data_IF_439368904879
#
_entry.id   IF_439368904879
#
_cell.length_a   1.000
_cell.length_b   1.000
_cell.length_c   1.000
_cell.angle_alpha   90.00
_cell.angle_beta   90.00
_cell.angle_gamma   90.00
#
_symmetry.space_group_name_H-M   'P 1'
#
loop_
_entity.id
_entity.type
_entity.pdbx_description
1 polymer ?
#
# COMPACT_ATOMS: atom_id res chain seq x y z
N UNK A 1 -17.14 -2.50 2.34
CA UNK A 1 -16.19 -2.87 1.66
C UNK A 1 -15.21 -2.78 2.82
N UNK A 2 -14.63 -4.01 2.46
CA UNK A 2 -12.95 -4.26 3.15
C UNK A 2 -12.14 -3.78 2.01
N UNK A 3 -10.84 -3.32 2.90
CA UNK A 3 -9.60 -3.14 2.15
C UNK A 3 -8.71 -3.86 2.61
N UNK A 4 -7.61 -4.25 1.88
CA UNK A 4 -6.58 -5.30 2.31
C UNK A 4 -5.53 -4.00 1.78
N UNK A 5 -4.48 -3.88 2.52
CA UNK A 5 -3.14 -3.27 1.56
C UNK A 5 -1.80 -4.25 1.93
N UNK A 6 -1.32 -4.25 0.53
CA UNK A 6 0.23 -5.33 0.83
C UNK A 6 1.82 -4.91 -0.08
N UNK A 7 2.59 -4.16 0.50
CA UNK A 7 3.56 -3.57 -0.06
C UNK A 7 4.65 -4.79 0.18
N UNK A 8 5.55 -4.96 -1.04
CA UNK A 8 6.29 -6.21 -1.43
C UNK A 8 7.14 -4.99 -2.06
N UNK A 9 8.73 -4.97 -1.43
CA UNK A 9 9.76 -4.45 -2.24
C UNK A 9 11.06 -5.54 -1.72
N UNK A 10 12.22 -5.46 -3.03
CA UNK A 10 13.27 -5.59 -2.59
C UNK A 10 14.09 -4.55 -2.98
N UNK A 11 14.85 -4.34 -2.19
CA UNK A 11 15.86 -2.78 -1.87
C UNK A 11 17.05 -3.41 -1.45
N UNK A 12 18.74 -2.93 -2.09
CA UNK A 12 19.77 -2.91 -1.85
C UNK A 12 20.67 -1.87 -1.02
N UNK A 13 20.08 -1.77 0.31
CA UNK A 13 21.15 -0.93 1.32
C UNK A 13 21.95 -1.49 1.36
N UNK A 14 23.49 -0.73 0.87
CA UNK A 14 24.80 -1.18 1.02
C UNK A 14 24.82 0.01 3.18
N UNK A 15 25.06 -1.02 3.75
CA UNK A 15 25.44 -0.59 5.10
C UNK A 15 26.33 0.36 5.49
N UNK A 16 26.96 1.32 4.90
CA UNK A 16 28.00 2.35 4.22
C UNK A 16 27.65 3.28 3.60
N UNK A 17 26.19 3.44 2.41
CA UNK A 17 25.80 4.38 1.68
C UNK A 17 24.73 5.53 2.58
N UNK A 18 24.76 6.58 2.73
CA UNK A 18 23.83 7.38 3.27
C UNK A 18 22.39 7.29 2.04
N UNK A 19 22.82 6.51 1.17
CA UNK A 19 21.67 6.42 0.23
C UNK A 19 21.36 5.34 -0.01
N UNK A 20 19.99 4.72 0.41
CA UNK A 20 19.27 3.00 0.31
C UNK A 20 18.63 2.81 -1.07
N UNK A 21 19.19 2.28 -1.88
CA UNK A 21 18.85 1.55 -3.58
C UNK A 21 17.92 0.98 -3.07
N UNK A 22 16.34 1.59 -3.38
CA UNK A 22 15.50 0.57 -3.08
C UNK A 22 15.31 0.16 -4.43
N UNK A 23 15.46 -1.11 -5.49
CA UNK A 23 15.70 -1.84 -6.75
C UNK A 23 14.43 -2.31 -7.35
N UNK A 24 13.36 -2.26 -6.38
CA UNK A 24 11.96 -2.70 -7.22
C UNK A 24 11.24 -2.53 -5.48
N UNK A 25 10.24 -1.92 -5.65
CA UNK A 25 8.60 -1.94 -4.42
C UNK A 25 7.58 -1.58 -5.36
N UNK A 26 6.72 -2.86 -5.06
CA UNK A 26 5.13 -2.30 -5.60
C UNK A 26 4.45 -2.68 -4.19
N UNK A 27 3.08 -1.85 -4.52
CA UNK A 27 1.67 -1.75 -3.49
C UNK A 27 0.99 -1.95 -4.38
N UNK A 28 0.13 -3.27 -3.37
CA UNK A 28 -1.19 -3.76 -3.85
C UNK A 28 -2.34 -3.45 -3.10
N UNK A 29 -3.35 -2.64 -3.65
CA UNK A 29 -4.81 -2.07 -2.76
C UNK A 29 -5.62 -3.84 -3.23
N UNK A 30 -5.97 -4.65 -2.18
CA UNK A 30 -7.11 -5.29 -2.56
C UNK A 30 -8.43 -4.88 -2.28
N UNK A 31 -9.84 -4.75 -2.90
CA UNK A 31 -11.05 -4.52 -2.50
C UNK A 31 -12.27 -5.28 -2.50
N UNK A 32 -12.74 -5.65 -1.44
CA UNK A 32 -13.96 -6.28 -1.88
C UNK A 32 -15.71 -5.78 -1.28
N UNK A 33 -16.48 -6.48 -1.66
CA UNK A 33 -17.81 -5.38 -0.92
C UNK A 33 -18.13 -5.77 0.23
N UNK A 34 -17.86 -6.91 0.86
CA UNK A 34 -18.16 -7.41 2.13
C UNK A 34 -17.56 -8.80 2.77
N UNK A 35 -17.93 -8.25 4.07
CA UNK A 35 -17.48 -9.66 4.75
C UNK A 35 -17.87 -11.19 4.23
N UNK A 36 -16.86 -11.87 3.98
CA UNK A 36 -16.81 -13.29 3.17
C UNK A 36 -15.99 -13.51 2.13
N UNK A 37 -16.33 -14.51 1.22
CA UNK A 37 -16.36 -15.33 -0.19
C UNK A 37 -16.51 -14.19 -1.26
N UNK A 38 -16.77 -12.82 -0.90
CA UNK A 38 -16.91 -12.22 -2.30
C UNK A 38 -15.52 -12.00 -2.97
N UNK A 39 -15.52 -11.88 -4.37
CA UNK A 39 -14.52 -11.89 -5.64
C UNK A 39 -13.59 -10.43 -4.93
N UNK A 40 -12.61 -10.78 -4.21
CA UNK A 40 -11.55 -9.59 -4.43
C UNK A 40 -11.24 -9.12 -5.60
N UNK A 41 -11.38 -7.58 -5.95
CA UNK A 41 -10.71 -7.14 -6.87
C UNK A 41 -9.50 -6.45 -6.23
N UNK A 42 -8.28 -6.48 -7.31
CA UNK A 42 -6.91 -6.07 -6.92
C UNK A 42 -6.20 -5.18 -7.89
N UNK A 43 -5.61 -4.21 -7.39
CA UNK A 43 -5.09 -2.15 -8.04
C UNK A 43 -3.32 -2.86 -7.65
N UNK A 44 -2.77 -2.28 -8.60
CA UNK A 44 -1.29 -2.56 -8.19
C UNK A 44 -1.11 -0.99 -8.65
N UNK A 45 -0.18 -0.46 -7.70
CA UNK A 45 0.84 0.54 -7.53
C UNK A 45 1.92 0.42 -7.99
N UNK A 46 2.29 1.24 -9.07
CA UNK A 46 3.86 1.22 -9.51
C UNK A 46 4.13 2.37 -9.68
N UNK A 47 5.10 2.85 -9.00
CA UNK A 47 5.72 4.39 -8.98
C UNK A 47 7.39 4.25 -8.49
N UNK A 48 8.02 5.01 -8.89
CA UNK A 48 9.56 5.59 -7.94
C UNK A 48 9.27 6.13 -6.81
N UNK A 49 9.85 5.22 -6.24
CA UNK A 49 9.82 5.20 -4.15
C UNK A 49 10.48 6.71 -4.01
N UNK A 50 9.99 7.34 -3.22
CA UNK A 50 10.70 8.31 -2.64
C UNK A 50 10.98 8.26 -1.24
N UNK A 51 11.91 7.85 -0.85
CA UNK A 51 12.56 7.97 1.00
C UNK A 51 12.92 9.33 1.17
N UNK A 52 12.17 9.20 2.44
CA UNK A 52 12.11 10.28 3.12
C UNK A 52 13.70 10.16 3.49
N UNK A 53 14.78 11.02 4.21
CA UNK A 53 16.07 10.41 4.53
C UNK A 53 16.15 10.82 5.74
N UNK A 54 15.32 9.75 6.69
CA UNK A 54 15.99 8.95 7.99
C UNK A 54 15.15 7.94 7.90
N UNK A 55 16.10 6.79 8.01
CA UNK A 55 16.01 5.35 8.65
C UNK A 55 15.66 4.46 7.59
N UNK A 56 16.54 3.94 7.02
CA UNK A 56 16.72 2.09 6.96
C UNK A 56 16.45 1.87 5.66
N UNK A 57 17.30 1.22 5.33
CA UNK A 57 17.39 -0.41 3.94
C UNK A 57 16.26 -0.99 4.60
N UNK A 58 15.68 -0.92 3.31
CA UNK A 58 14.76 -2.42 2.83
C UNK A 58 15.72 -3.03 2.44
N UNK A 59 16.22 -4.41 2.59
CA UNK A 59 16.94 -5.42 1.84
C UNK A 59 15.81 -6.52 0.94
N UNK A 60 14.82 -6.91 2.22
CA UNK A 60 13.37 -7.22 1.37
C UNK A 60 12.18 -6.96 2.27
N UNK A 61 11.06 -6.22 2.09
CA UNK A 61 9.86 -5.32 2.58
C UNK A 61 8.86 -6.23 2.41
N UNK A 62 8.54 -7.26 3.12
CA UNK A 62 7.24 -7.48 3.01
C UNK A 62 6.06 -6.82 3.94
N UNK A 63 4.92 -6.12 3.62
CA UNK A 63 3.98 -5.96 4.85
C UNK A 63 2.67 -6.52 4.63
N UNK A 64 1.88 -6.88 5.06
CA UNK A 64 0.29 -7.06 4.03
C UNK A 64 -0.15 -6.75 5.35
N UNK A 65 -1.57 -5.85 5.57
CA UNK A 65 -2.69 -5.84 6.15
C UNK A 65 -3.34 -6.65 6.57
N UNK A 66 -4.39 -6.84 7.59
CA UNK A 66 -5.33 -7.19 7.61
C UNK A 66 -6.49 -6.43 7.14
N UNK A 67 -7.73 -7.36 7.22
CA UNK A 67 -8.77 -6.82 5.74
C UNK A 67 -9.41 -5.74 6.81
N UNK A 68 -9.74 -4.26 6.40
CA UNK A 68 -10.10 -3.17 6.90
C UNK A 68 -11.15 -2.84 6.72
N UNK A 69 -12.60 -2.54 7.57
CA UNK A 69 -13.25 -2.29 7.22
C UNK A 69 -13.42 -0.80 7.00
N UNK A 70 -14.05 -0.23 5.52
CA UNK A 70 -14.08 0.80 5.10
C UNK A 70 -15.74 1.26 5.37
N UNK A 71 -16.35 2.03 6.36
CA UNK A 71 -17.70 2.48 6.12
C UNK A 71 -18.10 4.20 5.72
N UNK A 72 -17.14 4.95 5.76
CA UNK A 72 -17.28 6.62 5.31
C UNK A 72 -17.83 6.00 3.78
N UNK A 73 -19.04 7.25 3.33
CA UNK A 73 -19.38 6.81 2.22
C UNK A 73 -18.71 7.96 1.10
N UNK A 74 -17.99 8.92 1.25
CA UNK A 74 -16.92 9.55 0.76
C UNK A 74 -16.39 8.76 0.17
N UNK A 75 -15.35 8.09 1.15
CA UNK A 75 -14.42 6.76 0.97
C UNK A 75 -15.13 5.62 0.11
N UNK A 76 -16.01 5.01 0.24
CA UNK A 76 -16.38 3.77 -0.35
C UNK A 76 -16.45 4.41 -1.93
N UNK A 77 -17.21 5.91 -2.49
CA UNK A 77 -17.19 6.28 -3.67
C UNK A 77 -16.23 6.00 -4.35
N UNK A 78 -14.85 6.60 -3.62
CA UNK A 78 -14.06 6.56 -4.41
C UNK A 78 -12.93 5.78 -4.28
N UNK A 79 -13.05 4.28 -3.55
CA UNK A 79 -12.69 3.35 -4.23
C UNK A 79 -13.88 1.84 -4.89
N UNK A 80 -14.47 2.57 -5.44
CA UNK A 80 -15.50 2.18 -6.58
C UNK A 80 -14.03 2.33 -7.81
N UNK A 81 -14.28 1.11 -8.63
CA UNK A 81 -13.37 1.27 -9.86
C UNK A 81 -13.57 2.11 -10.59
N UNK A 82 -14.33 2.23 -10.74
CA UNK A 82 -14.48 3.78 -12.03
C UNK A 82 -14.07 5.01 -11.36
N UNK A 83 -13.49 4.93 -10.33
CA UNK A 83 -13.43 6.58 -9.43
C UNK A 83 -11.91 6.24 -8.83
N UNK A 84 -11.04 4.70 -8.61
CA UNK A 84 -9.91 4.31 -8.77
C UNK A 84 -9.16 4.42 -9.21
N UNK A 85 -9.77 3.56 -10.27
CA UNK A 85 -8.66 3.57 -11.57
C UNK A 85 -7.54 4.89 -12.31
N UNK A 86 -6.12 4.85 -12.58
CA UNK A 86 -5.79 5.81 -13.09
C UNK A 86 -5.61 7.23 -11.97
N UNK A 87 -5.91 7.21 -10.78
CA UNK A 87 -5.86 8.18 -9.64
C UNK A 87 -4.19 8.22 -9.17
N UNK A 88 -3.86 9.10 -9.09
CA UNK A 88 -2.73 9.41 -8.51
C UNK A 88 -2.96 8.93 -6.41
N UNK A 89 -2.12 8.07 -6.00
CA UNK A 89 -2.55 8.23 -4.17
C UNK A 89 -0.77 7.85 -3.67
N UNK A 90 -1.33 8.40 -2.74
CA UNK A 90 -0.47 8.26 -1.40
C UNK A 90 -0.72 6.97 -0.51
N UNK A 91 0.45 6.02 -0.50
CA UNK A 91 0.29 4.82 0.20
C UNK A 91 1.01 4.92 1.55
N UNK A 92 0.93 5.29 2.74
CA UNK A 92 1.48 5.19 3.82
C UNK A 92 1.41 3.89 4.88
N UNK A 93 2.66 3.02 5.09
CA UNK A 93 2.13 1.95 6.89
C UNK A 93 3.38 2.85 7.32
N UNK A 94 2.59 3.14 8.71
CA UNK A 94 3.84 3.44 9.87
C UNK A 94 3.43 2.23 10.71
N UNK A 95 5.18 2.35 11.28
CA UNK A 95 5.26 1.19 12.62
C UNK A 95 6.42 0.51 12.13
N UNK A 96 6.79 -0.02 12.52
CA UNK A 96 8.20 -1.24 12.78
C UNK A 96 7.72 -2.83 12.95
N UNK A 97 7.96 -3.36 12.38
CA UNK A 97 7.04 -4.58 12.38
C UNK A 97 8.35 -5.61 11.73
N UNK A 98 8.48 -6.73 12.64
CA UNK A 98 9.58 -7.78 12.68
C UNK A 98 7.74 -8.86 12.87
N UNK A 99 7.44 -9.83 12.02
CA UNK A 99 6.56 -10.72 12.30
C UNK A 99 5.09 -10.06 12.39
N UNK A 100 4.31 -10.77 12.69
CA UNK A 100 2.77 -10.26 13.52
C UNK A 100 3.01 -9.39 14.39
N UNK A 101 2.68 -7.92 13.80
CA UNK A 101 2.77 -6.55 14.19
C UNK A 101 1.44 -5.95 14.51
N UNK A 102 1.40 -4.56 14.36
CA UNK A 102 0.45 -3.44 14.78
C UNK A 102 0.69 -2.47 13.88
N UNK A 103 0.09 -1.69 12.77
CA UNK A 103 0.58 -0.42 12.49
C UNK A 103 -0.64 0.35 11.89
N UNK A 104 -0.14 1.53 11.56
CA UNK A 104 -1.04 3.02 10.96
C UNK A 104 -1.08 2.72 9.41
N UNK A 105 -2.47 2.96 9.28
CA UNK A 105 -2.09 2.55 7.97
C UNK A 105 -3.20 4.12 7.37
N UNK A 106 -2.40 4.82 5.94
CA UNK A 106 -2.94 6.12 5.34
C UNK A 106 -3.15 5.54 3.66
N UNK A 107 -4.17 5.77 3.23
CA UNK A 107 -4.44 6.49 1.91
C UNK A 107 -4.99 7.31 1.67
N UNK A 108 -4.19 7.99 0.55
CA UNK A 108 -4.32 8.99 -0.07
C UNK A 108 -4.53 9.26 -1.36
N UNK A 109 -5.67 9.87 -2.17
CA UNK A 109 -5.85 10.32 -3.40
C UNK A 109 -5.56 11.79 -3.43
N UNK A 110 -4.50 11.70 -4.61
CA UNK A 110 -3.99 12.71 -5.33
C UNK A 110 -4.30 13.31 -6.36
N UNK A 111 -4.76 14.66 -5.87
CA UNK A 111 -5.53 15.26 -7.26
C UNK A 111 -4.73 15.94 -8.38
N UNK A 112 -5.19 16.05 -9.48
CA UNK A 112 -4.11 17.05 -10.67
C UNK A 112 -3.48 18.48 -10.22
N UNK A 113 -4.40 19.11 -9.71
CA UNK A 113 -3.11 20.31 -8.93
C UNK A 113 -2.68 20.16 -7.48
N UNK A 114 -2.47 19.00 -7.32
CA UNK A 114 -1.74 18.23 -6.21
C UNK A 114 -2.16 18.28 -4.63
N UNK A 115 -3.25 18.42 -4.53
CA UNK A 115 -4.29 18.36 -3.31
C UNK A 115 -4.30 16.76 -2.62
N UNK A 116 -4.23 16.65 -1.74
CA UNK A 116 -4.38 15.06 -1.50
C UNK A 116 -5.48 15.44 -0.16
N UNK A 117 -6.50 14.65 -0.90
CA UNK A 117 -7.74 13.64 0.42
C UNK A 117 -7.57 11.99 0.53
N UNK A 118 -7.55 12.07 2.31
CA UNK A 118 -7.62 10.76 3.05
C UNK A 118 -8.70 10.18 2.60
N UNK A 119 -8.68 8.79 2.11
CA UNK A 119 -9.39 7.64 1.55
C UNK A 119 -9.86 7.02 2.62
N UNK A 120 -8.31 6.39 3.56
CA UNK A 120 -8.00 5.33 4.58
C UNK A 120 -7.41 5.81 5.71
N UNK A 121 -7.66 6.10 6.87
CA UNK A 121 -6.82 6.55 8.03
C UNK A 121 -7.28 5.59 9.23
N UNK A 122 -6.51 4.24 9.25
CA UNK A 122 -6.36 3.51 10.05
C UNK A 122 -5.66 3.41 10.95
N UNK A 123 -5.64 3.32 12.92
CA UNK A 123 -4.88 2.66 13.50
C UNK A 123 -4.68 1.80 13.99
N UNK A 124 -3.63 1.17 14.69
CA UNK A 124 -3.36 -0.13 14.77
C UNK A 124 -3.62 -1.36 14.16
N UNK A 125 -4.11 -1.70 13.08
CA UNK A 125 -4.24 -2.44 12.10
C UNK A 125 -3.07 -3.61 12.30
N UNK A 126 -3.70 -4.60 12.31
CA UNK A 126 -2.88 -5.91 12.30
C UNK A 126 -2.05 -6.10 11.14
N UNK A 127 -0.59 -6.60 10.98
CA UNK A 127 0.06 -6.26 9.64
C UNK A 127 1.28 -7.71 10.01
N UNK A 128 1.10 -8.33 9.18
CA UNK A 128 1.90 -9.46 9.22
C UNK A 128 3.42 -8.74 8.00
N UNK A 129 4.40 -8.72 8.48
CA UNK A 129 5.24 -7.98 7.86
C UNK A 129 6.82 -8.41 8.34
N UNK A 130 7.55 -8.41 7.25
CA UNK A 130 9.11 -8.78 7.49
C UNK A 130 9.76 -7.66 7.40
N UNK A 131 10.46 -7.33 8.36
CA UNK A 131 11.47 -6.32 8.26
C UNK A 131 11.04 -4.90 7.70
N UNK A 132 9.92 -4.39 8.35
CA UNK A 132 9.36 -3.15 7.83
C UNK A 132 9.80 -1.90 8.59
N UNK A 133 10.45 -0.31 8.33
CA UNK A 133 10.83 0.42 9.13
C UNK A 133 9.84 1.60 8.52
N UNK A 134 8.40 2.06 8.71
CA UNK A 134 7.84 3.02 7.56
C UNK A 134 7.46 3.25 6.63
N UNK A 135 6.77 2.80 5.77
CA UNK A 135 7.08 2.35 4.01
C UNK A 135 6.11 3.39 3.34
N UNK A 136 6.27 4.05 2.39
CA UNK A 136 5.21 4.98 2.06
C UNK A 136 5.21 4.92 0.23
N UNK A 137 4.38 4.73 -0.43
CA UNK A 137 4.58 4.48 -1.98
C UNK A 137 3.65 5.82 -2.38
N UNK A 138 3.91 6.50 -2.89
CA UNK A 138 3.32 7.13 -4.12
C UNK A 138 3.19 6.27 -5.16
N UNK A 139 1.73 6.62 -6.27
CA UNK A 139 2.13 6.13 -7.62
C UNK A 139 0.85 6.45 -8.31
N UNK A 140 0.65 5.59 -9.57
CA UNK A 140 -1.07 6.10 -10.34
C UNK A 140 -1.50 4.47 -9.98
N UNK A 141 -2.69 4.22 -9.48
CA UNK A 141 -3.72 3.06 -9.72
C UNK A 141 -3.89 2.58 -11.34
N UNK A 142 -3.10 1.09 -10.90
CA UNK A 142 -3.46 0.45 -12.54
C UNK A 142 -4.20 -1.30 -11.82
N UNK A 143 -5.21 -1.40 -12.80
CA UNK A 143 -5.70 -2.75 -12.84
C UNK A 143 -4.74 -4.08 -13.04
N UNK A 144 -4.35 -4.66 -12.12
CA UNK A 144 -3.57 -5.89 -12.15
C UNK A 144 -4.61 -6.83 -12.65
N UNK A 145 -4.36 -6.77 -14.29
CA UNK A 145 -5.04 -8.37 -14.71
C UNK A 145 -4.62 -9.37 -14.06
N UNK A 146 -5.77 -10.08 -13.47
CA UNK A 146 -6.33 -11.53 -12.75
C UNK A 146 -5.52 -12.29 -13.77
N UNK A 147 -4.19 -12.88 -12.80
CA UNK A 147 -3.30 -13.48 -14.14
C UNK A 147 -3.85 -14.55 -14.50
N UNK A 148 -4.11 -14.90 -15.76
CA UNK A 148 -4.63 -16.96 -15.82
C UNK A 148 -3.71 -17.70 -15.25
N UNK A 149 -3.82 -18.71 -15.13
CA UNK A 149 -2.59 -19.61 -14.45
C UNK A 149 -1.65 -19.72 -15.65
N UNK A 150 -0.50 -19.94 -14.75
CA UNK A 150 0.72 -20.51 -15.33
C UNK A 150 0.24 -21.90 -15.19
N UNK A 151 -0.03 -22.82 -16.36
CA UNK A 151 -0.15 -23.79 -16.34
C UNK A 151 1.46 -24.63 -16.50
#
# INVERSE_FOLDING_TARGET
MEVRITISGIGAGLPKMPVGVNLISGCYIETKPNKGGAPARKYGIIDSLSIGGESSTLIFGHAQTEWMTVKKESSLNKLKYENFIGKLVDVEIKGTSFGSSKGDVCLKIINDIGNSETIIDKFNIKLDAYQLSSTKIRGKVRVQPLNSKHD
#
